data_IF_193825767084
#
_entry.id   IF_193825767084
#
_cell.length_a   1.000
_cell.length_b   1.000
_cell.length_c   1.000
_cell.angle_alpha   90.00
_cell.angle_beta   90.00
_cell.angle_gamma   90.00
#
_symmetry.space_group_name_H-M   'P 1'
#
loop_
_entity.id
_entity.type
_entity.pdbx_description
1 polymer ?
#
# COMPACT_ATOMS: atom_id res chain seq x y z
N UNK A 1 -6.36 25.28 -17.50
CA UNK A 1 -5.76 24.71 -18.40
C UNK A 1 -4.92 23.81 -17.62
N UNK A 2 -4.33 22.70 -18.12
CA UNK A 2 -4.05 21.86 -17.04
C UNK A 2 -2.49 21.95 -17.30
N UNK A 3 -1.58 21.84 -16.52
CA UNK A 3 -0.09 22.08 -16.66
C UNK A 3 0.56 20.50 -17.14
N UNK A 4 0.89 21.34 -18.39
CA UNK A 4 2.19 19.64 -19.53
C UNK A 4 2.91 19.52 -18.50
N UNK A 5 2.94 17.95 -17.71
CA UNK A 5 4.63 17.64 -17.43
C UNK A 5 5.13 16.73 -18.33
N UNK A 6 6.29 16.81 -18.54
CA UNK A 6 7.12 15.74 -19.26
C UNK A 6 7.22 15.04 -18.70
N UNK A 7 6.83 13.58 -18.57
CA UNK A 7 6.99 12.28 -17.98
C UNK A 7 7.90 11.50 -18.58
N UNK A 8 9.43 11.83 -18.28
CA UNK A 8 10.30 11.12 -18.87
C UNK A 8 10.53 9.14 -18.49
N UNK A 9 10.34 9.48 -17.58
CA UNK A 9 10.33 7.61 -16.44
C UNK A 9 9.34 7.48 -15.60
N UNK A 10 8.61 6.55 -15.30
CA UNK A 10 8.33 6.05 -14.63
C UNK A 10 8.76 4.75 -13.84
N UNK A 11 8.65 5.05 -12.62
CA UNK A 11 8.92 3.59 -11.51
C UNK A 11 8.54 3.06 -10.91
N UNK A 12 7.90 2.07 -11.05
CA UNK A 12 6.43 1.60 -10.17
C UNK A 12 7.36 0.56 -9.47
N UNK A 13 7.22 0.31 -8.08
CA UNK A 13 7.89 -1.14 -7.33
C UNK A 13 6.78 -1.32 -7.19
N UNK A 14 7.32 -2.56 -6.65
CA UNK A 14 5.69 -3.76 -5.65
C UNK A 14 6.64 -4.49 -4.76
N UNK A 15 6.15 -4.44 -3.71
CA UNK A 15 6.95 -5.06 -2.77
C UNK A 15 5.97 -6.04 -2.51
N UNK A 16 6.88 -7.14 -2.49
CA UNK A 16 5.83 -8.39 -3.25
C UNK A 16 5.99 -8.92 -0.97
N UNK A 17 4.63 -9.73 -0.28
CA UNK A 17 4.45 -10.41 0.68
C UNK A 17 4.12 -8.72 1.77
N UNK A 18 3.92 -8.08 0.92
CA UNK A 18 4.00 -6.52 1.98
C UNK A 18 2.03 -6.02 1.67
N UNK A 19 1.73 -5.99 3.13
CA UNK A 19 0.12 -5.74 2.97
C UNK A 19 -0.21 -4.52 4.02
N UNK A 20 -1.18 -3.64 4.14
CA UNK A 20 -1.33 -3.13 4.96
C UNK A 20 -2.75 -3.06 4.99
N UNK A 21 -3.14 -3.51 6.16
CA UNK A 21 -4.73 -3.68 6.56
C UNK A 21 -4.79 -5.43 5.77
N UNK A 22 -6.63 -5.45 5.65
CA UNK A 22 -6.76 -6.43 5.22
C UNK A 22 -7.71 -6.29 4.10
N UNK A 23 -7.98 -7.41 3.05
CA UNK A 23 -8.61 -6.98 1.72
C UNK A 23 -9.94 -6.98 2.70
N UNK A 24 -10.98 -6.21 1.63
CA UNK A 24 -12.52 -6.70 1.59
C UNK A 24 -13.12 -8.04 1.96
N UNK A 25 -12.26 -8.91 0.75
CA UNK A 25 -12.76 -10.01 0.83
C UNK A 25 -12.07 -11.18 2.15
N UNK A 26 -11.06 -10.57 2.89
CA UNK A 26 -10.21 -10.89 3.42
C UNK A 26 -10.68 -12.55 4.08
N UNK A 27 -12.26 -12.41 4.69
CA UNK A 27 -13.03 -13.49 5.18
C UNK A 27 -12.88 -14.56 4.45
N UNK A 28 -13.26 -14.25 3.17
CA UNK A 28 -13.39 -15.23 1.91
C UNK A 28 -12.29 -15.98 1.59
N UNK A 29 -11.35 -15.72 2.27
CA UNK A 29 -9.43 -16.35 2.00
C UNK A 29 -9.09 -16.60 3.45
N UNK A 30 -9.81 -16.48 4.35
CA UNK A 30 -9.15 -16.45 5.92
C UNK A 30 -7.85 -15.32 6.28
N UNK A 31 -8.09 -14.62 4.94
CA UNK A 31 -7.46 -13.29 5.71
C UNK A 31 -7.69 -12.16 6.74
N UNK A 32 -8.64 -12.59 7.41
CA UNK A 32 -9.23 -11.18 8.86
C UNK A 32 -7.72 -11.24 9.27
N UNK A 33 -7.67 -9.95 9.45
CA UNK A 33 -6.63 -9.51 10.47
C UNK A 33 -5.41 -9.28 9.80
N UNK A 34 -5.38 -9.72 8.46
CA UNK A 34 -3.86 -9.60 8.02
C UNK A 34 -3.00 -7.92 7.92
N UNK A 35 -2.31 -8.20 8.44
CA UNK A 35 -1.51 -6.14 7.94
C UNK A 35 -0.03 -6.86 8.13
N UNK A 36 0.43 -6.95 7.51
CA UNK A 36 1.96 -7.64 7.31
C UNK A 36 2.91 -6.43 7.98
N UNK A 37 2.21 -5.16 7.43
CA UNK A 37 3.38 -3.86 7.77
C UNK A 37 3.21 -3.29 9.30
N UNK A 38 1.71 -2.99 9.64
CA UNK A 38 1.38 -2.96 10.92
C UNK A 38 1.71 -4.12 11.88
N UNK A 39 2.08 -5.10 11.78
CA UNK A 39 2.15 -5.96 12.84
C UNK A 39 3.80 -6.59 12.81
N UNK A 40 4.40 -6.06 11.53
CA UNK A 40 6.39 -5.76 11.52
C UNK A 40 6.37 -4.77 12.22
N UNK A 41 5.73 -3.64 12.30
CA UNK A 41 5.69 -2.23 13.20
C UNK A 41 5.80 -2.52 14.57
N UNK A 42 4.96 -3.47 14.88
CA UNK A 42 4.56 -3.42 16.49
C UNK A 42 5.91 -4.37 17.03
N UNK A 43 5.88 -5.04 16.17
CA UNK A 43 7.28 -5.79 16.59
C UNK A 43 8.14 -5.58 16.53
N UNK A 44 8.67 -4.72 15.89
CA UNK A 44 10.08 -3.95 15.73
C UNK A 44 9.73 -2.82 16.95
N UNK A 45 8.98 -2.49 17.60
CA UNK A 45 8.65 -1.39 18.49
C UNK A 45 8.80 -0.10 17.32
N UNK A 46 8.62 0.05 16.10
CA UNK A 46 8.05 0.56 14.70
C UNK A 46 9.35 0.82 13.73
N UNK A 47 9.22 1.23 12.94
CA UNK A 47 10.44 0.66 11.42
C UNK A 47 10.70 2.24 10.96
N UNK A 48 12.10 2.26 10.90
CA UNK A 48 12.98 3.58 10.32
C UNK A 48 12.98 3.69 9.17
N UNK A 49 11.37 4.10 8.22
CA UNK A 49 11.27 4.30 6.87
C UNK A 49 10.65 5.73 6.55
N UNK A 50 11.67 6.82 6.93
CA UNK A 50 11.86 8.14 7.00
C UNK A 50 10.92 8.32 5.37
N UNK A 51 11.64 8.00 4.27
CA UNK A 51 11.16 8.69 2.80
C UNK A 51 9.60 8.32 3.26
N UNK A 52 9.64 7.23 3.08
CA UNK A 52 8.07 6.81 2.94
C UNK A 52 7.34 6.96 3.82
N UNK A 53 7.25 7.13 5.51
CA UNK A 53 6.82 8.26 6.33
C UNK A 53 6.30 9.87 5.40
N UNK A 54 7.43 10.04 5.07
CA UNK A 54 7.46 11.67 4.35
C UNK A 54 6.16 11.57 3.33
N UNK A 55 6.25 10.66 2.35
CA UNK A 55 4.83 10.08 1.62
C UNK A 55 4.02 9.90 1.60
N UNK A 56 3.55 9.64 3.18
CA UNK A 56 2.70 9.30 3.80
C UNK A 56 1.84 7.86 3.65
N UNK A 57 2.72 6.96 4.20
CA UNK A 57 2.29 5.88 4.76
C UNK A 57 1.70 5.11 5.40
N UNK A 58 2.10 6.20 6.33
CA UNK A 58 1.05 6.08 7.43
C UNK A 58 -0.06 6.64 7.88
N UNK A 59 -0.53 7.22 6.75
CA UNK A 59 -2.02 8.25 6.78
C UNK A 59 -3.01 7.68 6.01
N UNK A 60 -2.67 6.17 5.28
CA UNK A 60 -3.27 5.85 4.58
C UNK A 60 -4.29 5.14 5.21
N UNK A 61 -5.49 4.79 5.02
CA UNK A 61 -6.76 4.52 5.58
C UNK A 61 -6.47 2.52 6.31
N UNK A 62 -6.56 2.31 7.35
CA UNK A 62 -6.18 1.04 8.03
C UNK A 62 -4.62 1.11 8.33
N UNK A 63 -3.88 1.66 8.10
CA UNK A 63 -2.49 1.53 8.91
C UNK A 63 -2.18 1.83 10.02
N UNK A 64 -1.73 0.93 10.52
CA UNK A 64 -1.33 0.63 12.13
C UNK A 64 0.02 0.57 12.27
N UNK A 65 0.50 1.42 13.66
CA UNK A 65 1.71 1.34 14.55
C UNK A 65 2.74 2.20 13.49
N UNK A 66 2.46 2.85 12.47
CA UNK A 66 3.35 3.29 11.44
C UNK A 66 2.97 5.16 11.68
N UNK A 67 4.54 5.89 11.60
CA UNK A 67 4.50 7.24 12.21
C UNK A 67 3.49 7.72 11.20
N UNK A 68 2.70 8.71 11.53
CA UNK A 68 2.14 9.48 10.85
C UNK A 68 2.25 11.23 10.27
N UNK A 69 2.38 11.30 8.93
CA UNK A 69 2.78 12.82 8.40
C UNK A 69 2.09 13.66 8.21
N UNK A 70 2.13 15.04 8.56
CA UNK A 70 0.86 15.97 9.25
C UNK A 70 0.91 16.73 7.31
N UNK A 71 1.84 16.66 6.79
CA UNK A 71 2.06 17.17 5.01
C UNK A 71 3.21 16.18 4.47
N UNK A 72 2.34 15.12 3.96
CA UNK A 72 2.55 14.04 3.36
C UNK A 72 3.24 14.90 2.08
N UNK A 73 4.43 14.46 1.74
CA UNK A 73 4.81 15.02 -0.19
C UNK A 73 4.60 14.27 -1.31
N UNK A 74 3.49 13.02 -1.10
CA UNK A 74 3.32 12.08 -1.63
C UNK A 74 1.92 12.10 -1.65
N UNK A 75 1.61 11.07 -2.61
CA UNK A 75 0.10 10.40 -2.86
C UNK A 75 0.12 9.45 -2.20
N UNK A 76 -1.34 9.00 -1.88
CA UNK A 76 -1.33 7.28 -0.93
C UNK A 76 -2.90 7.32 -0.93
N UNK A 77 -2.73 6.01 -0.97
CA UNK A 77 -4.38 5.43 -1.24
C UNK A 77 -4.35 3.82 -1.20
N UNK A 78 -5.33 3.21 -1.18
CA UNK A 78 -6.43 2.18 -1.01
C UNK A 78 -6.78 1.76 -2.31
N UNK A 79 -5.99 0.23 -2.54
CA UNK A 79 -6.97 0.24 -4.02
C UNK A 79 -7.60 -1.10 -3.75
N UNK A 80 -8.76 -1.40 -4.26
CA UNK A 80 -9.51 -2.69 -4.00
C UNK A 80 -9.37 -3.75 -4.88
N UNK A 81 -8.98 -4.61 -5.21
CA UNK A 81 -8.96 -5.63 -6.28
C UNK A 81 -10.53 -6.07 -6.73
N UNK A 82 -10.80 -5.62 -7.66
CA UNK A 82 -11.68 -6.55 -9.00
C UNK A 82 -11.88 -7.98 -8.76
N UNK A 83 -10.72 -8.78 -9.46
CA UNK A 83 -10.16 -10.05 -9.47
C UNK A 83 -10.50 -11.10 -8.33
N UNK A 84 -11.40 -12.22 -8.05
CA UNK A 84 -11.41 -12.81 -6.88
C UNK A 84 -10.22 -13.99 -6.70
N UNK A 85 -9.29 -14.08 -7.61
CA UNK A 85 -7.92 -14.09 -7.60
C UNK A 85 -7.07 -13.88 -6.40
N UNK A 86 -6.07 -14.78 -5.94
CA UNK A 86 -5.45 -14.55 -4.77
C UNK A 86 -3.86 -14.26 -5.41
N UNK A 87 -3.72 -14.79 -6.29
CA UNK A 87 -2.31 -14.95 -7.18
C UNK A 87 -1.57 -13.94 -7.10
N UNK A 88 -0.32 -13.23 -6.87
CA UNK A 88 0.50 -12.10 -7.27
C UNK A 88 0.07 -12.00 -8.82
N UNK A 89 0.52 -12.52 -9.56
CA UNK A 89 0.33 -12.45 -10.75
C UNK A 89 -1.09 -11.80 -11.38
N UNK A 90 -2.10 -12.16 -11.19
CA UNK A 90 -3.52 -11.35 -11.30
C UNK A 90 -3.25 -9.84 -10.99
N UNK A 91 -3.16 -9.99 -9.59
CA UNK A 91 -3.22 -8.69 -9.13
C UNK A 91 -1.98 -7.55 -9.79
N UNK A 92 -0.83 -8.20 -9.88
CA UNK A 92 0.04 -7.19 -11.00
C UNK A 92 -0.81 -6.84 -11.98
N UNK A 93 -1.26 -7.93 -13.28
CA UNK A 93 -2.33 -7.34 -14.06
C UNK A 93 -3.22 -6.25 -13.67
N UNK A 94 -4.08 -6.94 -13.01
CA UNK A 94 -5.15 -5.75 -12.59
C UNK A 94 -4.60 -4.29 -12.31
N UNK A 95 -3.67 -4.12 -11.54
CA UNK A 95 -2.59 -2.74 -11.31
C UNK A 95 -2.87 -1.88 -12.83
N UNK A 96 -1.93 -3.11 -13.87
CA UNK A 96 -1.74 -2.37 -15.20
C UNK A 96 -2.90 -2.32 -15.86
N UNK A 97 -4.24 -2.91 -14.96
CA UNK A 97 -5.37 -2.49 -16.05
C UNK A 97 -6.04 -3.66 -17.12
N UNK A 98 -5.55 -4.91 -16.64
CA UNK A 98 -5.41 -5.76 -17.52
C UNK A 98 -6.57 -6.68 -17.31
#
# INVERSE_FOLDING_TARGET
>A
RRRDMDINRIIWIVLDSVGIGEAKDAVKFGDVGADTLGHTAKANGGLNIPNMVKLGIGNIDGAHNLEKCDNPIGCFGKLAEVSAGKDTTIGHWEMAGI
#
